data_IF_060975195472
#
_entry.id   IF_060975195472
#
_cell.length_a   1.000
_cell.length_b   1.000
_cell.length_c   1.000
_cell.angle_alpha   90.00
_cell.angle_beta   90.00
_cell.angle_gamma   90.00
#
_symmetry.space_group_name_H-M   'P 1'
#
loop_
_entity.id
_entity.type
_entity.pdbx_description
1 polymer ?
#
# COMPACT_ATOMS: atom_id res chain seq x y z
N UNK A 1 -3.87 7.20 -1.41
CA UNK A 1 -5.00 8.13 -1.99
C UNK A 1 -4.76 7.64 -3.51
N UNK A 2 -5.39 7.39 -5.08
CA UNK A 2 -5.13 7.37 -5.97
C UNK A 2 -4.05 8.33 -6.66
N UNK A 3 -4.18 9.80 -6.57
CA UNK A 3 -3.47 10.51 -7.12
C UNK A 3 -1.66 10.57 -6.52
N UNK A 4 -1.52 9.29 -5.38
CA UNK A 4 -0.18 9.36 -5.09
C UNK A 4 0.27 8.10 -6.01
N UNK A 5 -0.24 7.27 -6.80
CA UNK A 5 -0.02 6.13 -7.80
C UNK A 5 0.97 6.74 -8.98
N UNK A 6 0.36 7.93 -9.73
CA UNK A 6 1.41 8.16 -10.60
C UNK A 6 2.77 9.43 -10.26
N UNK A 7 2.53 9.46 -8.88
CA UNK A 7 3.53 10.00 -8.12
C UNK A 7 4.47 9.28 -7.97
N UNK A 8 4.20 8.14 -7.01
CA UNK A 8 5.55 7.37 -7.11
C UNK A 8 5.71 6.91 -8.20
N UNK A 9 5.23 6.81 -9.51
CA UNK A 9 5.98 6.08 -10.57
C UNK A 9 6.64 6.82 -11.35
N UNK A 10 6.36 8.54 -11.31
CA UNK A 10 7.26 9.40 -11.96
C UNK A 10 8.47 9.31 -11.34
N UNK A 11 8.66 8.69 -10.03
CA UNK A 11 9.87 9.34 -9.22
C UNK A 11 10.67 10.72 -9.00
N UNK A 12 9.49 11.95 -8.75
CA UNK A 12 9.52 12.65 -7.75
C UNK A 12 11.05 13.21 -8.02
N UNK A 13 11.92 12.81 -6.72
CA UNK A 13 12.31 13.73 -6.17
C UNK A 13 13.96 13.14 -6.85
N UNK A 14 14.01 12.15 -7.47
CA UNK A 14 15.64 11.20 -8.28
C UNK A 14 15.40 12.00 -9.47
N UNK A 15 14.21 12.66 -10.22
CA UNK A 15 13.89 13.06 -11.57
C UNK A 15 14.46 14.54 -11.47
N UNK A 16 13.95 15.13 -10.20
CA UNK A 16 14.23 16.54 -9.77
C UNK A 16 15.92 16.95 -9.29
N UNK A 17 16.43 15.36 -8.93
CA UNK A 17 17.99 15.91 -8.95
C UNK A 17 18.56 15.59 -10.08
N UNK A 18 18.03 14.89 -10.61
CA UNK A 18 18.95 14.87 -12.07
C UNK A 18 18.24 16.03 -13.03
N UNK A 19 17.36 16.61 -13.16
CA UNK A 19 17.67 17.72 -13.67
C UNK A 19 18.05 18.97 -13.16
N UNK A 20 17.97 19.13 -11.71
CA UNK A 20 19.52 19.70 -10.45
C UNK A 20 20.70 19.77 -11.44
N UNK A 21 20.91 17.98 -11.08
CA UNK A 21 23.05 17.66 -11.41
C UNK A 21 22.98 18.16 -13.02
N UNK A 22 22.00 18.17 -13.92
CA UNK A 22 22.33 18.66 -15.55
C UNK A 22 21.86 20.50 -15.28
N UNK A 23 21.53 20.93 -14.62
CA UNK A 23 21.08 22.08 -14.93
C UNK A 23 22.43 22.54 -14.43
N UNK A 24 23.13 22.63 -13.03
CA UNK A 24 24.06 23.41 -12.11
C UNK A 24 25.47 22.59 -12.40
N UNK A 25 25.67 21.42 -12.78
CA UNK A 25 26.97 21.09 -12.52
C UNK A 25 27.24 20.69 -14.30
N UNK A 26 28.97 20.86 -14.71
CA UNK A 26 29.67 21.33 -15.88
C UNK A 26 29.59 19.86 -16.21
N UNK A 27 28.95 19.22 -17.85
CA UNK A 27 28.94 18.17 -18.32
C UNK A 27 30.02 17.11 -17.97
N UNK A 28 31.47 17.43 -18.03
CA UNK A 28 32.82 16.90 -17.85
C UNK A 28 32.83 16.38 -16.39
N UNK A 29 32.08 16.84 -15.34
CA UNK A 29 31.41 16.27 -14.41
C UNK A 29 30.49 14.78 -13.89
N UNK A 30 29.63 14.84 -14.85
CA UNK A 30 28.55 14.03 -15.41
C UNK A 30 29.14 12.82 -15.53
N UNK A 31 30.03 11.92 -14.84
CA UNK A 31 30.35 10.66 -14.94
C UNK A 31 29.74 9.65 -14.53
N UNK A 32 29.00 8.25 -15.75
CA UNK A 32 28.05 7.48 -14.87
C UNK A 32 28.46 7.13 -13.62
N UNK A 33 29.68 6.67 -13.05
CA UNK A 33 29.93 6.59 -11.53
C UNK A 33 29.67 7.70 -10.50
N UNK A 34 29.39 9.14 -11.00
CA UNK A 34 29.02 9.86 -9.91
C UNK A 34 27.45 9.94 -10.01
N UNK A 35 26.78 9.99 -11.14
CA UNK A 35 25.24 9.37 -11.46
C UNK A 35 24.49 7.99 -10.47
N UNK A 36 25.23 6.78 -10.37
CA UNK A 36 25.20 5.51 -9.49
C UNK A 36 25.52 5.84 -8.37
N UNK A 37 26.07 7.08 -7.63
CA UNK A 37 26.82 7.14 -5.86
C UNK A 37 25.83 6.91 -5.43
N UNK A 38 25.46 6.00 -4.04
CA UNK A 38 24.41 6.09 -3.32
C UNK A 38 23.27 7.27 -2.73
N UNK A 39 24.11 8.47 -2.85
CA UNK A 39 23.34 9.98 -2.74
C UNK A 39 23.16 10.61 -4.84
N UNK A 40 23.65 9.76 -5.03
CA UNK A 40 23.23 10.39 -6.86
C UNK A 40 21.50 10.22 -6.90
N UNK A 41 21.20 10.54 -8.12
CA UNK A 41 19.59 10.41 -9.04
C UNK A 41 19.54 8.74 -9.31
N UNK A 42 20.85 8.31 -9.47
CA UNK A 42 20.43 6.65 -10.02
C UNK A 42 20.76 5.56 -8.32
N UNK A 43 20.80 5.94 -7.66
CA UNK A 43 21.49 5.42 -6.53
C UNK A 43 20.41 4.27 -6.14
N UNK A 44 20.63 3.32 -5.24
CA UNK A 44 20.20 2.33 -4.61
C UNK A 44 18.84 2.57 -4.32
N UNK A 45 17.35 2.16 -4.60
CA UNK A 45 16.47 2.89 -4.12
C UNK A 45 15.67 1.45 -3.67
N UNK A 46 15.70 2.01 -2.34
CA UNK A 46 14.47 0.68 -1.11
C UNK A 46 13.69 1.08 -1.29
N UNK A 47 12.65 0.08 -0.79
CA UNK A 47 11.46 -0.17 -0.33
C UNK A 47 11.41 -0.06 1.39
N UNK A 48 10.45 1.26 1.55
CA UNK A 48 10.29 1.38 3.07
C UNK A 48 8.81 0.92 3.58
N UNK A 49 9.48 -0.32 3.81
CA UNK A 49 8.23 -1.34 4.37
C UNK A 49 7.24 -1.10 5.12
N UNK A 50 8.12 -0.59 6.52
CA UNK A 50 7.55 0.16 6.98
C UNK A 50 5.88 1.09 6.76
N UNK A 51 6.11 1.96 6.14
CA UNK A 51 5.45 2.75 5.36
C UNK A 51 4.87 2.92 4.60
N UNK A 52 5.35 1.75 3.52
CA UNK A 52 4.22 1.37 2.67
C UNK A 52 2.97 0.57 2.94
N UNK A 53 3.43 -0.57 3.67
CA UNK A 53 3.17 -1.41 4.44
C UNK A 53 1.57 -0.99 5.10
N UNK A 54 2.02 -0.07 6.16
CA UNK A 54 0.85 0.51 6.79
C UNK A 54 -0.33 1.30 6.23
N UNK A 55 -0.06 1.72 5.01
CA UNK A 55 -0.79 2.08 3.94
C UNK A 55 -1.80 1.22 3.31
N UNK A 56 -0.73 0.42 3.26
CA UNK A 56 -1.98 -0.43 2.01
C UNK A 56 -2.80 -1.37 3.21
N UNK A 57 -2.68 -1.87 4.31
CA UNK A 57 -3.30 -2.50 5.54
C UNK A 57 -4.64 -1.01 5.92
N UNK A 58 -4.32 -0.13 6.22
CA UNK A 58 -4.82 1.19 6.61
C UNK A 58 -6.20 0.44 5.29
N UNK A 59 -5.87 0.98 4.02
CA UNK A 59 -7.07 0.70 2.83
C UNK A 59 -8.05 -0.16 2.89
N UNK A 60 -7.18 -1.49 3.59
CA UNK A 60 -7.66 -2.91 3.95
C UNK A 60 -8.20 -3.06 5.03
N UNK A 61 -8.40 -2.55 5.61
CA UNK A 61 -9.16 -2.20 6.99
C UNK A 61 -9.91 -1.38 6.92
N UNK A 62 -9.76 -0.36 6.31
CA UNK A 62 -11.92 0.75 5.87
C UNK A 62 -12.04 -0.42 4.77
N UNK A 63 -11.58 -0.67 3.98
CA UNK A 63 -12.52 -1.65 3.41
C UNK A 63 -13.55 -2.68 4.28
N UNK A 64 -12.72 -3.24 4.56
CA UNK A 64 -13.50 -4.44 5.96
C UNK A 64 -14.46 -4.04 6.81
N UNK A 65 -14.59 -2.49 7.39
CA UNK A 65 -15.15 -2.16 7.99
C UNK A 65 -16.56 -1.50 7.18
N UNK A 66 -16.25 -0.57 6.21
CA UNK A 66 -16.83 -0.38 5.26
C UNK A 66 -18.23 -1.27 3.95
N UNK A 67 -17.82 -2.23 3.89
CA UNK A 67 -17.94 -3.19 2.95
C UNK A 67 -19.54 -3.01 2.80
N UNK A 68 -19.88 -3.34 3.79
CA UNK A 68 -21.27 -4.23 3.92
C UNK A 68 -22.15 -2.56 4.01
N UNK A 69 -21.82 -1.45 4.60
CA UNK A 69 -22.42 -0.09 5.01
C UNK A 69 -22.49 0.69 3.71
N UNK A 70 -21.20 0.56 2.60
CA UNK A 70 -21.05 1.72 1.91
C UNK A 70 -20.26 0.52 0.41
N UNK A 71 -20.88 -0.05 -0.53
CA UNK A 71 -20.46 -0.85 -1.12
C UNK A 71 -19.91 -0.40 -2.60
N UNK A 72 -20.06 1.09 -2.87
CA UNK A 72 -19.28 1.79 -3.45
C UNK A 72 -17.93 1.66 -3.00
N UNK A 73 -17.26 2.06 -1.96
CA UNK A 73 -16.06 2.24 -1.18
C UNK A 73 -15.20 0.60 -1.82
N UNK A 74 -15.81 -0.29 -2.07
CA UNK A 74 -15.41 -1.58 -2.68
C UNK A 74 -15.05 -1.24 -4.30
N UNK A 75 -15.79 -0.47 -4.95
CA UNK A 75 -15.18 -0.32 -6.48
C UNK A 75 -13.93 0.66 -6.67
N UNK A 76 -13.98 1.50 -5.35
CA UNK A 76 -12.66 2.32 -5.52
C UNK A 76 -11.78 1.84 -4.97
N UNK A 77 -11.92 1.02 -4.07
CA UNK A 77 -10.75 0.13 -3.47
C UNK A 77 -9.88 -0.52 -4.27
N UNK A 78 -11.16 -1.63 -4.79
CA UNK A 78 -10.45 -2.57 -6.12
C UNK A 78 -9.96 -1.60 -7.29
N UNK A 79 -10.52 -0.82 -7.69
CA UNK A 79 -9.53 0.39 -8.80
C UNK A 79 -8.27 0.56 -8.23
N UNK A 80 -8.11 1.11 -6.75
CA UNK A 80 -7.01 1.67 -6.16
C UNK A 80 -5.55 0.21 -6.08
N UNK A 81 -6.45 -0.90 -5.39
CA UNK A 81 -5.47 -1.68 -5.48
C UNK A 81 -5.07 -2.29 -6.54
N UNK A 82 -5.75 -2.36 -7.85
CA UNK A 82 -5.40 -3.02 -9.11
C UNK A 82 -4.19 -1.92 -9.79
N UNK A 83 -4.55 -0.41 -9.24
CA UNK A 83 -3.42 0.64 -10.09
C UNK A 83 -1.94 0.65 -9.14
N UNK A 84 -2.33 -0.14 -7.62
CA UNK A 84 -1.28 -0.04 -6.70
C UNK A 84 -0.47 -1.29 -7.39
N UNK A 85 -1.01 -2.58 -7.74
CA UNK A 85 -0.46 -3.80 -8.40
C UNK A 85 0.54 -3.55 -9.66
N UNK A 86 0.03 -3.31 -10.59
CA UNK A 86 0.65 -2.43 -11.96
C UNK A 86 1.49 -1.68 -11.45
N UNK A 87 1.24 -0.97 -10.90
CA UNK A 87 2.51 0.46 -10.31
C UNK A 87 3.75 -0.16 -9.73
N UNK A 88 3.54 -1.33 -8.24
CA UNK A 88 4.63 -1.97 -7.67
C UNK A 88 5.11 -3.18 -8.63
N UNK A 89 4.30 -3.88 -9.96
CA UNK A 89 4.95 -5.04 -10.66
C UNK A 89 6.06 -4.13 -11.33
N UNK A 90 5.82 -2.88 -11.70
CA UNK A 90 6.75 -1.99 -12.97
C UNK A 90 7.73 -2.32 -11.62
N UNK A 91 8.14 -1.28 -10.89
CA UNK A 91 8.95 -0.65 -9.57
C UNK A 91 9.63 -1.33 -9.22
N UNK A 92 9.52 -3.09 -8.86
CA UNK A 92 9.95 -4.21 -8.30
C UNK A 92 11.01 -4.47 -9.43
N UNK A 93 11.13 -4.85 -10.79
CA UNK A 93 11.28 -5.04 -12.45
C UNK A 93 12.23 -4.32 -12.35
N UNK A 94 12.01 -2.65 -12.65
CA UNK A 94 13.26 -2.03 -13.25
C UNK A 94 13.69 -1.17 -12.25
N UNK A 95 13.43 -0.44 -11.15
CA UNK A 95 13.91 0.34 -10.00
C UNK A 95 14.49 -0.18 -8.98
N UNK A 96 13.29 -0.92 -7.94
CA UNK A 96 13.91 -1.22 -6.89
C UNK A 96 15.08 -2.51 -6.34
N UNK A 97 15.87 -2.19 -6.20
CA UNK A 97 17.36 -3.06 -5.55
C UNK A 97 16.85 -3.80 -4.36
N UNK A 98 16.71 -5.29 -4.29
CA UNK A 98 16.72 -5.76 -3.47
C UNK A 98 18.02 -5.90 -2.23
N UNK A 99 17.88 -4.91 -1.30
CA UNK A 99 18.63 -4.79 -0.35
C UNK A 99 18.75 -5.55 1.07
N UNK A 100 17.44 -6.38 1.19
CA UNK A 100 16.80 -7.73 2.05
C UNK A 100 16.29 -8.69 1.51
N UNK A 101 16.77 -9.84 1.59
CA UNK A 101 15.22 -10.63 1.55
C UNK A 101 15.35 -11.77 2.62
N UNK A 102 13.80 -11.35 3.27
CA UNK A 102 13.18 -11.76 4.02
C UNK A 102 12.51 -13.46 4.17
N UNK A 103 12.29 -13.82 3.28
CA UNK A 103 12.10 -15.38 3.11
C UNK A 103 10.75 -15.58 3.47
N UNK A 104 9.89 -14.18 3.18
CA UNK A 104 8.49 -14.20 3.41
C UNK A 104 8.00 -14.16 4.90
N UNK A 105 8.51 -13.84 5.75
CA UNK A 105 8.22 -13.22 7.25
C UNK A 105 7.18 -12.57 7.89
N UNK A 106 7.61 -11.78 6.81
CA UNK A 106 6.59 -10.48 6.88
C UNK A 106 5.03 -11.12 6.95
N UNK A 107 4.90 -12.26 5.77
CA UNK A 107 3.60 -12.27 5.27
C UNK A 107 3.04 -12.70 6.85
N UNK A 108 3.12 -13.27 7.83
CA UNK A 108 2.50 -13.48 8.94
C UNK A 108 1.98 -12.71 10.13
N UNK A 109 2.55 -11.40 9.74
CA UNK A 109 2.17 -10.69 10.26
C UNK A 109 1.04 -10.29 9.92
N UNK A 110 1.24 -9.69 8.35
CA UNK A 110 0.37 -9.02 7.16
C UNK A 110 -1.02 -9.68 7.73
N UNK A 111 -1.27 -11.09 7.62
CA UNK A 111 -2.14 -11.94 7.88
C UNK A 111 -2.80 -11.91 9.02
N UNK A 112 -2.32 -11.25 10.70
CA UNK A 112 -2.32 -11.53 11.45
C UNK A 112 -3.34 -10.22 11.55
N UNK A 113 -2.34 -9.06 10.73
CA UNK A 113 -3.82 -7.64 10.84
C UNK A 113 -4.79 -7.80 9.97
N UNK A 114 -4.79 -8.40 8.77
CA UNK A 114 -6.34 -8.52 8.28
C UNK A 114 -7.14 -9.26 8.97
N UNK A 115 -6.54 -9.94 9.74
CA UNK A 115 -7.36 -11.10 10.27
C UNK A 115 -8.38 -10.07 11.52
N UNK A 116 -7.23 -9.03 12.10
CA UNK A 116 -7.66 -7.90 13.14
C UNK A 116 -8.78 -7.16 11.91
N UNK A 117 -8.50 -6.59 11.11
CA UNK A 117 -9.44 -5.59 10.67
C UNK A 117 -10.90 -6.24 9.89
N UNK A 118 -10.55 -7.72 9.91
CA UNK A 118 -11.67 -8.66 9.37
C UNK A 118 -12.85 -8.62 10.72
N UNK A 119 -11.95 -8.84 11.80
CA UNK A 119 -12.89 -9.15 13.11
C UNK A 119 -13.30 -7.91 13.35
N UNK A 120 -12.45 -6.39 13.25
CA UNK A 120 -13.00 -4.65 13.96
C UNK A 120 -14.91 -4.92 12.82
N UNK A 121 -14.17 -5.53 11.51
CA UNK A 121 -15.51 -5.08 10.54
C UNK A 121 -16.41 -6.51 10.67
N UNK A 122 -16.49 -7.46 11.08
CA UNK A 122 -17.72 -8.00 11.68
C UNK A 122 -18.32 -7.60 13.01
N UNK A 123 -17.54 -6.75 13.89
CA UNK A 123 -18.34 -5.88 14.95
C UNK A 123 -19.07 -4.79 14.49
N UNK A 124 -18.06 -4.27 13.49
CA UNK A 124 -18.88 -3.01 13.30
C UNK A 124 -20.09 -3.18 12.27
N UNK A 125 -20.23 -4.41 11.36
CA UNK A 125 -21.37 -5.12 10.83
C UNK A 125 -22.17 -5.00 11.63
N UNK A 126 -22.56 -6.11 12.83
CA UNK A 126 -23.04 -6.44 14.40
C UNK A 126 -23.30 -5.51 14.51
N UNK A 127 -23.08 -4.32 15.65
CA UNK A 127 -23.39 -2.74 15.86
C UNK A 127 -24.40 -2.57 15.02
N UNK A 128 -24.48 -2.13 12.85
CA UNK A 128 -25.07 -1.15 12.34
C UNK A 128 -26.22 -2.46 12.35
N UNK A 129 -26.17 -3.32 12.27
CA UNK A 129 -27.33 -4.20 12.55
C UNK A 129 -28.55 -4.36 13.58
N UNK A 130 -28.11 -3.99 14.41
CA UNK A 130 -28.42 -4.09 15.42
C UNK A 130 -29.38 -2.83 15.91
N UNK A 131 -28.72 -1.48 14.80
CA UNK A 131 -29.23 -0.26 15.23
C UNK A 131 -30.27 -0.33 14.02
N UNK A 132 -30.17 -1.15 12.80
CA UNK A 132 -31.26 -0.91 11.84
C UNK A 132 -32.33 -2.27 12.25
N UNK A 133 -33.10 -2.14 13.30
CA UNK A 133 -33.13 -3.43 14.01
C UNK A 133 -33.80 -4.36 13.32
N UNK A 134 -32.34 -4.95 13.18
CA UNK A 134 -32.19 -6.09 12.27
C UNK A 134 -32.26 -7.97 13.25
N UNK A 135 -32.92 -7.55 14.19
CA UNK A 135 -33.21 -9.00 15.09
C UNK A 135 -32.81 -9.77 14.79
N UNK A 136 -33.76 -10.04 13.89
CA UNK A 136 -33.62 -11.95 13.13
C UNK A 136 -32.56 -12.38 12.56
N UNK A 137 -31.62 -11.16 11.57
CA UNK A 137 -30.43 -11.29 11.35
C UNK A 137 -29.18 -11.32 12.69
N UNK A 138 -29.28 -10.91 13.88
CA UNK A 138 -28.04 -11.43 15.08
C UNK A 138 -28.07 -12.36 15.20
N UNK A 139 -28.70 -13.52 15.46
CA UNK A 139 -28.13 -14.70 15.66
C UNK A 139 -27.70 -15.96 14.50
N UNK A 140 -27.40 -14.99 13.35
CA UNK A 140 -26.63 -15.42 12.71
C UNK A 140 -25.32 -14.69 12.56
N UNK A 141 -24.91 -13.62 13.02
CA UNK A 141 -23.73 -12.72 13.07
C UNK A 141 -22.85 -13.50 13.84
N UNK A 142 -23.94 -13.65 15.13
CA UNK A 142 -22.83 -14.67 16.29
C UNK A 142 -21.51 -15.56 16.26
N UNK A 143 -21.91 -16.15 15.50
CA UNK A 143 -20.73 -17.37 15.27
C UNK A 143 -19.67 -16.72 13.84
N UNK A 144 -19.63 -15.55 13.28
CA UNK A 144 -18.71 -15.17 12.47
C UNK A 144 -17.21 -14.62 13.28
N UNK A 145 -17.68 -13.74 14.06
CA UNK A 145 -16.13 -13.76 15.46
C UNK A 145 -15.33 -14.62 15.99
N UNK A 146 -16.35 -15.57 15.76
CA UNK A 146 -15.51 -17.22 16.40
C UNK A 146 -14.58 -18.23 15.65
N UNK A 147 -15.04 -17.55 14.79
CA UNK A 147 -14.74 -18.71 13.30
C UNK A 147 -13.17 -17.67 12.37
N UNK A 148 -13.37 -15.95 12.86
CA UNK A 148 -12.09 -15.32 12.56
C UNK A 148 -11.50 -15.19 14.00
#
# INVERSE_FOLDING_TARGET
PLSGVPYKMIRRFCAVQYLYYRCFTRDAALTRRMLKNPSGPFGETRVAYGTELSDVLYVLCVVMLYWVIAPIVLILAAGLFWSWYITWKYQYVFVITRTFESGGQFWYKLYRYSMLGLMAGTIVFMAFMGIKEGVSQGPLLVPLPIII
#
